data_IF_117146880234
#
_entry.id   IF_117146880234
#
_cell.length_a   1.000
_cell.length_b   1.000
_cell.length_c   1.000
_cell.angle_alpha   90.00
_cell.angle_beta   90.00
_cell.angle_gamma   90.00
#
_symmetry.space_group_name_H-M   'P 1'
#
loop_
_entity.id
_entity.type
_entity.pdbx_description
1 polymer ?
#
# COMPACT_ATOMS: atom_id res chain seq x y z
N UNK A 1 38.38 -3.24 9.01
CA UNK A 1 38.22 -1.69 8.50
C UNK A 1 36.55 -1.71 9.50
N UNK A 2 36.56 -0.92 10.31
CA UNK A 2 34.92 -1.08 11.40
C UNK A 2 33.95 -0.73 10.19
N UNK A 3 33.42 -1.72 9.81
CA UNK A 3 31.85 -1.27 8.78
C UNK A 3 30.79 -0.75 9.67
N UNK A 4 30.40 0.80 9.78
CA UNK A 4 29.45 1.19 10.50
C UNK A 4 27.96 0.94 10.25
N UNK A 5 27.83 -0.55 11.03
CA UNK A 5 26.56 -0.50 11.00
C UNK A 5 25.25 0.51 11.30
N UNK A 6 25.14 0.64 10.39
CA UNK A 6 23.52 1.53 10.52
C UNK A 6 22.28 0.93 10.61
N UNK A 7 21.61 1.44 11.84
CA UNK A 7 20.45 0.40 12.38
C UNK A 7 19.48 1.22 11.84
N UNK A 8 18.81 0.90 10.85
CA UNK A 8 17.35 1.35 10.04
C UNK A 8 16.50 0.88 10.98
N UNK A 9 15.69 1.71 11.04
CA UNK A 9 14.50 1.42 11.81
C UNK A 9 13.55 0.75 10.43
N UNK A 10 12.60 -0.14 11.21
CA UNK A 10 11.40 -0.21 10.41
C UNK A 10 10.41 1.06 9.87
N UNK A 11 9.48 1.09 8.75
CA UNK A 11 9.12 2.28 8.03
C UNK A 11 7.77 2.18 9.10
N UNK A 12 7.59 3.28 9.21
CA UNK A 12 6.55 3.43 10.06
C UNK A 12 5.14 2.50 9.45
N UNK A 13 4.18 1.91 10.13
CA UNK A 13 3.27 0.76 9.65
C UNK A 13 1.82 1.47 8.70
N UNK A 14 2.14 0.64 7.67
CA UNK A 14 1.26 1.18 6.58
C UNK A 14 0.02 1.44 7.14
N UNK A 15 -1.18 2.68 6.87
CA UNK A 15 -2.64 2.62 7.00
C UNK A 15 -3.16 2.19 5.61
N UNK A 16 -3.52 1.02 5.66
CA UNK A 16 -4.16 -0.11 4.59
C UNK A 16 -5.62 1.14 4.30
N UNK A 17 -6.31 1.80 5.03
CA UNK A 17 -6.84 2.82 4.73
C UNK A 17 -6.60 3.66 3.23
N UNK A 18 -5.70 4.48 3.20
CA UNK A 18 -4.73 4.95 2.61
C UNK A 18 -4.21 3.93 1.48
N UNK A 19 -5.06 3.54 0.41
CA UNK A 19 -4.91 2.78 -1.12
C UNK A 19 -3.61 3.94 -1.73
N UNK A 20 -4.09 5.02 -1.94
CA UNK A 20 -3.20 5.82 -2.38
C UNK A 20 -2.00 6.36 -1.96
N UNK A 21 -1.15 6.04 -0.91
CA UNK A 21 -0.13 5.86 -0.19
C UNK A 21 0.68 4.73 -0.04
N UNK A 22 0.19 4.15 -0.35
CA UNK A 22 1.05 2.49 -1.35
C UNK A 22 2.11 2.50 -1.53
N UNK A 23 1.98 3.59 -2.60
CA UNK A 23 3.34 3.53 -3.98
C UNK A 23 4.69 4.25 -3.03
N UNK A 24 4.24 5.06 -2.25
CA UNK A 24 5.37 5.41 -1.58
C UNK A 24 5.85 5.14 -0.41
N UNK A 25 4.74 3.95 0.04
CA UNK A 25 5.47 3.34 1.15
C UNK A 25 6.14 1.99 1.15
N UNK A 26 5.52 1.19 -0.05
CA UNK A 26 5.93 0.20 -0.59
C UNK A 26 7.29 0.50 -1.01
N UNK A 27 7.82 1.46 -1.45
CA UNK A 27 9.14 2.06 -2.17
C UNK A 27 9.92 2.43 -0.87
N UNK A 28 9.54 2.84 0.19
CA UNK A 28 10.38 2.64 1.74
C UNK A 28 10.17 1.64 2.59
N UNK A 29 9.33 0.63 1.99
CA UNK A 29 9.82 -0.84 2.33
C UNK A 29 10.84 -1.50 2.32
N UNK A 30 10.78 -1.32 0.51
CA UNK A 30 11.80 -2.10 0.00
C UNK A 30 13.11 -1.31 0.27
N UNK A 31 13.22 -0.45 0.42
CA UNK A 31 14.69 0.19 0.71
C UNK A 31 14.90 -0.11 1.77
N UNK A 32 13.98 -0.67 2.94
CA UNK A 32 14.25 -1.03 4.64
C UNK A 32 14.42 -2.49 3.99
N UNK A 33 14.12 -2.94 3.36
CA UNK A 33 14.11 -4.84 2.93
C UNK A 33 15.45 -4.79 2.33
N UNK A 34 16.18 -4.13 1.50
CA UNK A 34 17.77 -4.28 1.19
C UNK A 34 18.78 -3.58 1.89
N UNK A 35 18.44 -2.83 2.76
CA UNK A 35 19.32 -1.83 3.61
C UNK A 35 19.45 -2.88 5.26
N UNK A 36 18.43 -3.46 5.82
CA UNK A 36 18.30 -4.41 6.44
C UNK A 36 18.66 -5.57 6.40
N UNK A 37 19.23 -6.23 5.14
CA UNK A 37 20.10 -7.72 4.98
C UNK A 37 18.73 -8.49 4.66
N UNK A 38 17.47 -7.76 5.05
CA UNK A 38 15.60 -8.91 4.86
C UNK A 38 15.45 -9.45 3.57
N UNK A 39 16.26 -8.55 2.98
CA UNK A 39 16.38 -9.34 1.31
C UNK A 39 17.07 -10.76 1.29
N UNK A 40 17.72 -10.83 2.33
CA UNK A 40 18.83 -12.14 2.34
C UNK A 40 18.01 -13.28 3.06
N UNK A 41 17.43 -13.09 3.56
CA UNK A 41 16.35 -14.04 4.85
C UNK A 41 15.71 -14.76 3.44
N UNK A 42 15.17 -16.07 4.48
CA UNK A 42 13.79 -16.59 3.56
C UNK A 42 12.83 -15.72 3.12
N UNK A 43 12.22 -16.41 1.82
CA UNK A 43 10.98 -15.58 2.08
C UNK A 43 10.17 -15.81 2.44
N UNK A 44 9.52 -16.64 3.39
CA UNK A 44 8.44 -16.64 4.27
C UNK A 44 9.07 -15.82 5.49
N UNK A 45 10.28 -15.06 5.81
CA UNK A 45 10.36 -14.18 6.59
C UNK A 45 10.65 -12.88 6.05
N UNK A 46 11.03 -12.53 4.88
CA UNK A 46 10.60 -11.04 4.10
C UNK A 46 8.82 -10.83 4.01
N UNK A 47 8.12 -11.84 3.42
CA UNK A 47 6.82 -11.65 3.73
C UNK A 47 6.30 -11.59 5.15
N UNK A 48 6.18 -12.13 6.25
CA UNK A 48 5.94 -12.03 7.31
C UNK A 48 6.32 -10.92 7.78
N UNK A 49 7.72 -10.33 7.56
CA UNK A 49 8.08 -8.64 7.93
C UNK A 49 7.24 -7.85 7.57
N UNK A 50 6.97 -7.94 5.90
CA UNK A 50 6.05 -7.16 5.40
C UNK A 50 4.51 -6.97 5.84
N UNK A 51 3.73 -8.10 6.23
CA UNK A 51 2.44 -8.34 6.66
C UNK A 51 2.68 -7.83 8.11
N UNK A 52 3.59 -7.72 9.05
CA UNK A 52 3.66 -7.44 10.10
C UNK A 52 3.83 -5.84 10.29
N UNK A 53 4.43 -5.46 9.36
CA UNK A 53 4.85 -3.68 9.03
C UNK A 53 3.48 -3.17 8.73
N UNK A 54 2.49 -3.63 8.37
CA UNK A 54 1.22 -3.51 7.79
C UNK A 54 0.40 -3.49 9.38
N UNK A 55 0.33 -4.14 10.09
CA UNK A 55 -0.52 -4.49 11.13
C UNK A 55 -2.04 -5.20 11.05
N UNK A 56 -2.53 -5.64 11.64
CA UNK A 56 -3.85 -6.32 11.99
C UNK A 56 -4.39 -6.18 10.32
N UNK A 57 -4.56 -5.13 9.55
CA UNK A 57 -5.56 -5.22 8.83
C UNK A 57 -4.67 -6.08 7.90
N UNK A 58 -3.65 -6.31 7.69
CA UNK A 58 -2.55 -6.45 6.64
C UNK A 58 -3.45 -8.45 6.46
N UNK A 59 -3.42 -8.98 7.56
CA UNK A 59 -4.39 -10.14 7.72
C UNK A 59 -5.39 -10.33 6.97
N UNK A 60 -6.32 -9.46 7.83
CA UNK A 60 -7.73 -9.32 6.69
C UNK A 60 -7.33 -9.31 4.87
N UNK A 61 -6.35 -8.29 4.69
CA UNK A 61 -6.34 -8.42 3.22
C UNK A 61 -5.90 -9.91 2.79
N UNK A 62 -4.64 -10.51 3.00
CA UNK A 62 -4.42 -11.45 2.86
C UNK A 62 -5.21 -12.66 2.67
N UNK A 63 -6.29 -12.33 3.57
CA UNK A 63 -7.35 -13.58 3.49
C UNK A 63 -8.65 -13.33 2.48
N UNK A 64 -8.88 -12.22 2.25
CA UNK A 64 -9.59 -11.27 1.18
C UNK A 64 -8.76 -12.21 -0.35
N UNK A 65 -7.18 -11.95 -0.29
CA UNK A 65 -6.64 -12.68 -1.66
C UNK A 65 -6.37 -13.83 -1.89
N UNK A 66 -7.45 -14.40 -1.19
CA UNK A 66 -7.19 -15.65 -1.30
C UNK A 66 -6.17 -16.99 -1.93
N UNK A 67 -4.98 -16.01 -1.23
CA UNK A 67 -3.48 -16.85 -1.53
C UNK A 67 -3.33 -18.05 -1.46
N UNK A 68 -2.82 -18.80 -1.96
CA UNK A 68 -2.15 -20.46 -2.09
C UNK A 68 -0.92 -20.11 -0.71
N UNK A 69 -0.47 -21.51 -0.12
CA UNK A 69 -0.09 -21.73 0.66
C UNK A 69 1.85 -21.31 0.09
N UNK A 70 1.73 -21.76 -0.80
CA UNK A 70 3.21 -21.60 -1.67
C UNK A 70 2.96 -20.10 -2.05
N UNK A 71 1.83 -19.09 -2.72
CA UNK A 71 2.45 -18.07 -2.97
C UNK A 71 2.21 -17.14 -1.61
N UNK A 72 2.06 -17.58 -0.22
CA UNK A 72 2.37 -16.68 0.87
C UNK A 72 3.57 -16.90 0.97
N UNK A 73 4.61 -17.96 0.86
CA UNK A 73 6.15 -17.88 1.12
C UNK A 73 6.54 -17.12 -0.38
N UNK A 74 6.28 -17.09 -1.34
CA UNK A 74 7.05 -16.15 -2.04
C UNK A 74 6.73 -14.64 -2.22
N UNK A 75 8.03 -14.08 -2.00
CA UNK A 75 7.55 -12.54 -1.86
C UNK A 75 7.07 -11.80 -3.11
N UNK A 76 7.94 -12.08 -3.74
CA UNK A 76 7.03 -11.53 -5.52
C UNK A 76 5.71 -11.17 -5.38
N UNK A 77 5.07 -12.62 -5.25
CA UNK A 77 3.58 -13.14 -5.84
C UNK A 77 3.15 -12.43 -4.33
N UNK A 78 3.16 -11.99 -3.50
CA UNK A 78 2.43 -11.73 -2.45
C UNK A 78 2.72 -9.72 -2.61
N UNK A 79 3.74 -9.23 -2.97
CA UNK A 79 3.90 -8.32 -3.06
C UNK A 79 2.98 -7.68 -4.69
N UNK A 80 2.98 -8.61 -5.64
CA UNK A 80 2.21 -8.06 -6.92
C UNK A 80 0.81 -8.09 -6.20
N UNK A 81 0.56 -9.29 -5.47
CA UNK A 81 -1.10 -8.81 -5.25
C UNK A 81 -0.84 -7.71 -4.37
N UNK A 82 -0.65 -7.77 -3.72
CA UNK A 82 -0.80 -6.11 -2.70
C UNK A 82 -0.83 -4.94 -3.68
N UNK A 83 -0.11 -5.00 -4.46
CA UNK A 83 0.36 -3.95 -5.58
C UNK A 83 -1.14 -3.70 -6.44
N UNK A 84 -1.73 -5.22 -6.91
CA UNK A 84 -3.08 -5.15 -7.57
C UNK A 84 -4.03 -4.26 -7.01
N UNK A 85 -3.82 -4.64 -5.31
CA UNK A 85 -5.40 -4.68 -4.47
C UNK A 85 -5.23 -3.05 -4.15
N UNK A 86 -4.08 -2.41 -3.42
CA UNK A 86 -4.05 -1.33 -3.40
C UNK A 86 -3.78 -0.57 -4.56
N UNK A 87 -3.65 -0.39 -5.48
CA UNK A 87 -3.55 0.36 -7.34
C UNK A 87 -4.83 0.01 -7.90
N UNK A 88 -5.58 -1.23 -7.21
CA UNK A 88 -6.90 -0.77 -8.10
C UNK A 88 -7.89 0.32 -7.35
N UNK A 89 -8.19 1.23 -8.31
CA UNK A 89 -9.17 2.44 -7.93
C UNK A 89 -10.56 1.56 -7.12
N UNK A 90 -10.73 1.35 -6.09
CA UNK A 90 -12.34 1.24 -6.09
C UNK A 90 -13.36 2.28 -6.44
N UNK A 91 -13.73 1.54 -7.95
CA UNK A 91 -14.38 2.32 -8.32
C UNK A 91 -15.96 2.27 -7.78
N UNK A 92 -16.63 1.85 -6.97
CA UNK A 92 -17.58 1.88 -6.11
C UNK A 92 -17.30 3.15 -5.38
N UNK A 93 -16.24 3.42 -4.65
CA UNK A 93 -15.75 4.19 -4.00
C UNK A 93 -15.98 5.73 -4.66
N UNK A 94 -15.05 5.28 -5.21
CA UNK A 94 -14.56 6.72 -6.27
C UNK A 94 -15.93 6.93 -7.04
N UNK A 95 -16.48 6.26 -7.30
CA UNK A 95 -18.39 6.49 -7.93
C UNK A 95 -19.49 7.42 -6.75
N UNK A 96 -19.52 6.48 -5.87
CA UNK A 96 -19.79 7.17 -4.60
C UNK A 96 -19.46 8.65 -4.61
N UNK A 97 -18.10 8.89 -4.53
CA UNK A 97 -17.67 10.12 -4.01
C UNK A 97 -18.12 11.23 -4.91
N UNK A 98 -18.27 10.90 -6.26
CA UNK A 98 -18.22 11.35 -7.61
C UNK A 98 -19.57 11.73 -7.51
N UNK A 99 -20.88 10.63 -7.12
CA UNK A 99 -22.09 11.44 -7.04
C UNK A 99 -23.15 11.89 -5.71
N UNK A 100 -21.58 11.90 -4.55
CA UNK A 100 -21.95 12.19 -3.49
C UNK A 100 -21.36 14.13 -3.45
N UNK A 101 -20.63 14.17 -4.76
CA UNK A 101 -20.14 15.61 -4.97
C UNK A 101 -20.75 16.97 -5.16
N UNK A 102 -21.28 17.91 -4.76
CA UNK A 102 -21.91 19.22 -4.79
C UNK A 102 -21.40 20.42 -4.48
N UNK A 103 -21.51 21.00 -5.98
CA UNK A 103 -20.95 22.81 -5.37
C UNK A 103 -21.40 23.40 -4.15
N UNK A 104 -20.06 23.49 -3.31
CA UNK A 104 -20.90 23.93 -2.15
C UNK A 104 -20.77 25.70 -2.67
N UNK A 105 -21.64 26.58 -1.52
CA UNK A 105 -21.96 27.52 -1.17
C UNK A 105 -20.87 28.85 -1.39
N UNK A 106 -20.64 29.31 -2.59
CA UNK A 106 -18.98 30.60 -2.57
C UNK A 106 -17.94 29.34 -3.40
N UNK A 107 -18.21 28.06 -4.12
CA UNK A 107 -17.76 27.89 -4.63
C UNK A 107 -17.34 27.78 -5.85
N UNK A 108 -16.41 28.56 -6.73
CA UNK A 108 -16.63 28.76 -8.40
C UNK A 108 -16.67 27.57 -8.99
N UNK A 109 -17.07 27.57 -10.06
CA UNK A 109 -17.75 26.68 -10.82
C UNK A 109 -16.46 25.61 -11.63
N UNK A 110 -15.10 26.16 -11.69
CA UNK A 110 -14.16 25.76 -12.24
C UNK A 110 -13.24 25.36 -11.38
N UNK A 111 -13.64 25.08 -9.89
CA UNK A 111 -12.89 24.64 -9.06
C UNK A 111 -13.72 23.19 -9.23
N UNK A 112 -15.19 23.45 -8.72
CA UNK A 112 -15.91 21.97 -8.66
C UNK A 112 -15.81 21.24 -9.69
N UNK A 113 -15.76 21.69 -11.08
CA UNK A 113 -15.79 20.93 -12.23
C UNK A 113 -13.95 20.18 -12.15
N UNK A 114 -13.32 21.27 -11.70
CA UNK A 114 -11.69 20.67 -11.84
C UNK A 114 -11.63 19.05 -10.46
N UNK A 115 -12.57 19.13 -9.66
CA UNK A 115 -12.24 18.38 -8.70
C UNK A 115 -12.96 17.08 -9.38
N UNK A 116 -14.43 17.41 -9.60
CA UNK A 116 -15.04 16.08 -10.74
C UNK A 116 -14.26 15.60 -11.35
N UNK A 117 -13.12 16.23 -12.13
CA UNK A 117 -12.54 14.91 -13.78
C UNK A 117 -11.18 15.04 -12.63
N UNK A 118 -10.62 15.49 -11.26
CA UNK A 118 -9.59 14.30 -10.63
C UNK A 118 -10.63 13.05 -10.00
N UNK A 119 -11.76 12.93 -9.71
CA UNK A 119 -12.55 11.99 -8.86
C UNK A 119 -12.86 11.14 -10.29
N UNK A 120 -13.19 11.18 -11.82
CA UNK A 120 -13.36 10.74 -12.71
C UNK A 120 -11.97 10.08 -13.53
N UNK A 121 -11.16 10.47 -13.33
CA UNK A 121 -9.63 9.94 -13.61
C UNK A 121 -9.17 8.52 -13.42
#
# INVERSE_FOLDING_TARGET
>A
MATSTYQISAPEPFDCSKSEEWPRWIRRFERFRTASGLAEKSKESQVNTLIYSMRDVADDIVSSLKLTNEQLKEYKTVKEKFDRYFTKKNTIYVWAEFNTRYQEEGEPVEAFITDLHKLAA
#
